data_IF_003514535291
#
_entry.id   IF_003514535291
#
_cell.length_a   1.000
_cell.length_b   1.000
_cell.length_c   1.000
_cell.angle_alpha   90.00
_cell.angle_beta   90.00
_cell.angle_gamma   90.00
#
_symmetry.space_group_name_H-M   'P 1'
#
loop_
_entity.id
_entity.type
_entity.pdbx_description
1 polymer ?
#
# COMPACT_ATOMS: atom_id res chain seq x y z
N UNK A 1 -1.67 -0.29 10.31
CA UNK A 1 -1.47 0.72 9.04
C UNK A 1 -0.88 0.26 7.45
N UNK A 2 -1.46 -1.13 7.00
CA UNK A 2 -1.09 -1.59 5.76
C UNK A 2 -1.94 -0.91 4.81
N UNK A 3 -3.15 -0.15 5.08
CA UNK A 3 -3.92 0.21 4.00
C UNK A 3 -3.49 1.12 3.67
N UNK A 4 -2.94 2.17 4.68
CA UNK A 4 -2.75 3.56 4.71
C UNK A 4 -1.91 4.20 3.83
N UNK A 5 -0.85 2.98 3.96
CA UNK A 5 0.89 3.13 3.08
C UNK A 5 0.32 2.62 1.80
N UNK A 6 -0.62 1.74 1.49
CA UNK A 6 -0.96 1.27 0.14
C UNK A 6 -1.56 2.92 -0.42
N UNK A 7 -2.74 3.29 -0.26
CA UNK A 7 -2.80 4.37 -0.08
C UNK A 7 -2.25 5.51 -0.74
N UNK A 8 -1.37 5.54 0.11
CA UNK A 8 -0.35 6.65 -0.24
C UNK A 8 0.89 6.45 -1.41
N UNK A 9 1.26 5.07 -1.42
CA UNK A 9 1.62 4.59 -2.60
C UNK A 9 0.67 4.96 -3.67
N UNK A 10 -0.67 4.63 -4.22
CA UNK A 10 -1.50 4.75 -5.01
C UNK A 10 -1.63 6.63 -5.54
N UNK A 11 -1.44 7.28 -4.50
CA UNK A 11 -1.59 8.54 -4.58
C UNK A 11 0.07 8.78 -4.93
N UNK A 12 1.13 8.58 -4.46
CA UNK A 12 2.46 9.13 -5.22
C UNK A 12 2.55 8.49 -6.59
N UNK A 13 2.07 7.54 -7.23
CA UNK A 13 2.18 7.37 -8.45
C UNK A 13 1.11 7.89 -9.56
N UNK A 14 -0.14 8.13 -8.70
CA UNK A 14 -0.78 9.08 -9.73
C UNK A 14 -0.14 10.45 -9.55
N UNK A 15 0.15 11.04 -8.71
CA UNK A 15 0.57 12.34 -9.04
C UNK A 15 2.15 11.93 -9.82
N UNK A 16 3.36 11.22 -9.80
CA UNK A 16 4.07 11.01 -10.76
C UNK A 16 3.42 10.62 -12.20
N UNK A 17 2.52 9.84 -12.07
CA UNK A 17 1.90 10.03 -14.00
C UNK A 17 0.50 10.89 -14.04
N UNK A 18 1.09 11.89 -13.41
CA UNK A 18 -0.31 13.26 -13.36
C UNK A 18 -1.68 12.80 -13.84
N UNK A 19 -2.06 11.55 -12.99
CA UNK A 19 -3.27 11.16 -13.28
C UNK A 19 -4.44 12.12 -12.79
N UNK A 20 -5.39 11.52 -13.16
CA UNK A 20 -6.51 12.41 -12.58
C UNK A 20 -7.69 11.88 -11.23
N UNK A 21 -8.00 12.62 -10.65
CA UNK A 21 -8.20 12.08 -9.41
C UNK A 21 -9.11 10.73 -9.75
N UNK A 22 -10.27 10.66 -10.79
CA UNK A 22 -11.07 9.76 -10.97
C UNK A 22 -10.31 8.62 -11.53
N UNK A 23 -8.90 8.83 -11.85
CA UNK A 23 -7.70 7.90 -12.71
C UNK A 23 -7.65 7.19 -11.18
N UNK A 24 -7.13 7.71 -10.56
CA UNK A 24 -6.37 7.76 -9.21
C UNK A 24 -7.29 6.38 -8.18
N UNK A 25 -9.05 7.09 -7.79
CA UNK A 25 -9.47 5.80 -7.77
C UNK A 25 -9.75 4.54 -8.27
N UNK A 26 -9.36 4.87 -9.63
CA UNK A 26 -9.82 3.08 -10.02
C UNK A 26 -8.38 2.74 -10.37
N UNK A 27 -7.64 2.87 -9.12
CA UNK A 27 -5.93 1.98 -9.51
C UNK A 27 -6.54 1.09 -8.24
N UNK A 28 -5.70 -0.42 -8.75
CA UNK A 28 -6.30 -1.36 -7.41
C UNK A 28 -5.93 -1.23 -6.13
N UNK A 29 -6.62 -1.17 -5.49
CA UNK A 29 -6.42 -1.15 -3.88
C UNK A 29 -4.87 -1.71 -3.72
N UNK A 30 -4.06 -1.06 -3.26
CA UNK A 30 -2.81 -1.89 -2.70
C UNK A 30 -3.06 -1.71 -0.68
N UNK A 31 -2.08 -2.89 -0.30
CA UNK A 31 -1.68 -2.99 1.24
C UNK A 31 0.07 -3.20 1.30
N UNK A 32 0.10 -2.44 2.18
CA UNK A 32 1.60 -2.52 1.87
C UNK A 32 1.53 -3.40 3.81
N UNK A 33 2.33 -4.42 3.75
CA UNK A 33 2.76 -5.04 5.16
C UNK A 33 4.04 -4.95 5.68
N UNK A 34 4.30 -4.74 6.91
CA UNK A 34 5.43 -5.04 7.67
C UNK A 34 5.76 -6.65 7.54
N UNK A 35 7.00 -7.05 6.78
CA UNK A 35 7.14 -8.37 7.73
C UNK A 35 7.98 -8.35 8.98
N UNK A 36 7.25 -9.43 9.56
CA UNK A 36 7.67 -9.72 10.84
C UNK A 36 9.11 -10.44 11.27
N UNK A 37 10.01 -10.15 11.04
CA UNK A 37 11.73 -10.95 11.51
C UNK A 37 11.14 -11.49 12.45
N UNK A 38 10.50 -12.66 12.63
CA UNK A 38 10.61 -13.72 13.65
C UNK A 38 12.01 -14.30 13.97
N UNK A 39 12.89 -13.28 14.63
CA UNK A 39 14.31 -13.36 15.01
C UNK A 39 14.79 -12.87 15.88
N UNK A 40 15.29 -13.75 17.33
CA UNK A 40 15.38 -13.22 18.55
C UNK A 40 17.06 -12.74 18.14
N UNK A 41 17.30 -11.65 18.42
CA UNK A 41 18.69 -10.94 19.09
C UNK A 41 19.43 -10.55 17.61
N UNK A 42 19.54 -9.21 18.09
CA UNK A 42 20.99 -8.25 17.52
C UNK A 42 20.97 -8.37 15.95
N UNK A 43 20.56 -7.22 15.32
CA UNK A 43 21.38 -6.21 15.04
C UNK A 43 20.72 -5.21 14.06
N UNK A 44 20.73 -4.02 14.80
CA UNK A 44 19.84 -2.57 14.25
C UNK A 44 20.49 -2.63 12.75
N UNK A 45 19.49 -2.74 12.05
CA UNK A 45 19.23 -2.49 10.79
C UNK A 45 17.65 -2.26 10.50
N UNK A 46 17.32 -1.23 11.12
CA UNK A 46 15.91 -1.34 11.05
C UNK A 46 15.25 -0.73 9.42
N UNK A 47 15.38 -1.45 8.65
CA UNK A 47 15.07 -1.56 7.13
C UNK A 47 14.05 -1.99 7.48
N UNK A 48 12.87 -0.94 7.61
CA UNK A 48 11.83 -2.23 7.47
C UNK A 48 11.06 -2.42 6.27
N UNK A 49 11.44 -3.34 6.01
CA UNK A 49 11.03 -4.93 4.89
C UNK A 49 9.17 -4.75 4.90
N UNK A 50 8.71 -4.07 3.58
CA UNK A 50 7.45 -4.06 3.06
C UNK A 50 7.28 -4.74 1.82
N UNK A 51 6.36 -5.66 2.41
CA UNK A 51 6.15 -6.22 1.03
C UNK A 51 4.70 -5.82 0.48
N UNK A 52 4.33 -5.53 -0.28
CA UNK A 52 3.40 -5.06 -1.24
C UNK A 52 2.39 -6.24 -2.11
N UNK A 53 0.92 -6.02 -1.70
CA UNK A 53 0.05 -7.03 -1.89
C UNK A 53 -0.66 -6.34 -2.12
N UNK A 54 -2.02 -7.13 -3.20
CA UNK A 54 -3.38 -6.22 -3.68
C UNK A 54 -4.36 -6.77 -3.41
N UNK A 55 -4.86 -5.56 -2.56
CA UNK A 55 -6.56 -6.51 -1.88
C UNK A 55 -7.32 -6.79 -2.74
N UNK A 56 -7.98 -7.99 -2.44
CA UNK A 56 -9.11 -8.80 -2.61
C UNK A 56 -10.42 -9.15 -2.77
N UNK A 57 -10.22 -8.47 -1.43
CA UNK A 57 -11.64 -7.85 -1.50
C UNK A 57 -12.73 -6.76 -1.90
N UNK A 58 -13.84 -6.96 -2.16
CA UNK A 58 -14.25 -5.70 -2.67
C UNK A 58 -14.43 -4.74 -2.32
N UNK A 59 -14.36 -3.13 -2.17
CA UNK A 59 -14.33 -2.29 -1.46
C UNK A 59 -15.93 -1.94 -0.85
N UNK A 60 -15.82 -1.97 0.58
CA UNK A 60 -16.93 -1.84 1.14
C UNK A 60 -17.84 -0.19 0.77
N UNK A 61 -17.44 0.43 -0.27
CA UNK A 61 -17.84 1.70 -0.83
C UNK A 61 -17.85 1.29 -2.37
N UNK A 62 -18.24 0.82 -3.24
CA UNK A 62 -18.41 1.02 -4.68
C UNK A 62 -19.66 1.99 -5.02
N UNK A 63 -18.92 2.94 -6.06
CA UNK A 63 -19.52 4.12 -6.96
C UNK A 63 -20.14 3.58 -8.28
N UNK A 64 -21.46 3.32 -7.81
CA UNK A 64 -22.42 2.48 -9.06
C UNK A 64 -22.52 3.99 -10.53
#
# INVERSE_FOLDING_TARGET
MSVMRGQILNLTQALKDRKTPQQLIQMPAIIMEKSRMAGKGRLRTMKDNFTQSFQRKTPFFSWF
#
